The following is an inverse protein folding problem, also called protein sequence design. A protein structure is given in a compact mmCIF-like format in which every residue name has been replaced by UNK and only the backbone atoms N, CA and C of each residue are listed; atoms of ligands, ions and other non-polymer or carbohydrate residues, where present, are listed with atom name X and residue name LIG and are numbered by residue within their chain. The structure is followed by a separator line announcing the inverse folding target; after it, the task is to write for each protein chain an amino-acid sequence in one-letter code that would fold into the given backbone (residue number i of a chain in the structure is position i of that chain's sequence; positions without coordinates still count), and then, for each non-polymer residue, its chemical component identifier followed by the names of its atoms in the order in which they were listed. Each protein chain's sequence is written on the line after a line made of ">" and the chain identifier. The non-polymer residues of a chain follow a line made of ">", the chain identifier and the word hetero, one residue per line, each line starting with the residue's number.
data_IF_660512537485
#
_entry.id   IF_660512537485
#
_cell.length_a   1.000
_cell.length_b   1.000
_cell.length_c   1.000
_cell.angle_alpha   90.00
_cell.angle_beta   90.00
_cell.angle_gamma   90.00
#
_symmetry.space_group_name_H-M   'P 1'
#
loop_
_entity.id
_entity.type
_entity.pdbx_description
1 polymer ?
#
# COMPACT_ATOMS: atom_id res chain seq x y z
N UNK A 1 -52.67 -10.42 -32.49
CA UNK A 1 -51.74 -10.45 -33.63
C UNK A 1 -51.43 -8.79 -34.08
N UNK A 2 -50.55 -8.36 -33.38
CA UNK A 2 -49.82 -7.04 -33.92
C UNK A 2 -48.40 -6.86 -33.66
N UNK A 3 -47.58 -7.65 -34.18
CA UNK A 3 -46.39 -7.06 -35.60
C UNK A 3 -45.34 -6.39 -34.87
N UNK A 4 -44.36 -7.41 -34.89
CA UNK A 4 -42.47 -7.01 -34.73
C UNK A 4 -41.94 -5.77 -35.10
N UNK A 5 -41.18 -4.96 -34.83
CA UNK A 5 -40.17 -3.74 -35.16
C UNK A 5 -38.87 -4.21 -34.22
N UNK A 6 -37.97 -5.28 -35.00
CA UNK A 6 -37.06 -5.02 -34.40
C UNK A 6 -36.20 -4.36 -34.90
N UNK A 7 -35.00 -3.00 -34.41
CA UNK A 7 -34.85 -1.89 -34.08
C UNK A 7 -33.27 -2.49 -33.95
N UNK A 8 -32.59 -2.40 -35.04
CA UNK A 8 -31.54 -3.09 -35.15
C UNK A 8 -30.26 -1.62 -34.87
N UNK A 9 -29.54 -1.11 -33.71
CA UNK A 9 -28.48 0.00 -33.14
C UNK A 9 -27.33 -0.20 -33.69
N UNK A 10 -26.88 0.11 -34.91
CA UNK A 10 -25.29 -0.57 -35.01
C UNK A 10 -24.24 0.48 -34.09
N UNK A 11 -23.72 -0.15 -33.41
CA UNK A 11 -22.72 0.22 -32.61
C UNK A 11 -21.72 0.49 -33.27
N UNK A 12 -21.36 1.68 -33.19
CA UNK A 12 -20.21 2.35 -33.86
C UNK A 12 -19.33 2.29 -32.11
N UNK A 13 -18.20 1.44 -32.59
CA UNK A 13 -17.30 1.74 -31.14
C UNK A 13 -16.57 2.05 -31.42
N UNK A 14 -16.34 3.05 -30.40
CA UNK A 14 -15.42 3.97 -29.65
C UNK A 14 -14.14 2.86 -28.92
N UNK A 15 -13.42 2.64 -30.17
CA UNK A 15 -12.09 2.16 -28.98
C UNK A 15 -11.14 3.78 -28.32
N UNK A 16 -11.57 3.54 -27.14
CA UNK A 16 -11.07 4.68 -26.23
C UNK A 16 -9.55 3.60 -26.05
N UNK A 17 -8.77 4.37 -26.37
CA UNK A 17 -7.28 3.80 -26.40
C UNK A 17 -6.98 4.28 -24.81
N UNK A 18 -7.84 3.92 -23.56
CA UNK A 18 -6.98 4.14 -22.36
C UNK A 18 -6.16 3.55 -21.94
N UNK A 19 -4.66 4.35 -22.56
CA UNK A 19 -3.52 4.58 -21.84
C UNK A 19 -3.82 4.26 -20.23
N UNK A 20 -3.84 2.72 -20.33
CA UNK A 20 -4.01 3.05 -18.75
C UNK A 20 -2.39 2.76 -18.21
N UNK A 21 -1.69 4.21 -18.22
CA UNK A 21 -0.15 4.73 -17.50
C UNK A 21 -0.76 3.80 -15.62
N UNK A 22 -0.61 2.91 -15.58
CA UNK A 22 -0.61 2.09 -13.99
C UNK A 22 0.74 3.31 -13.68
N UNK A 23 -0.09 4.62 -13.27
CA UNK A 23 0.78 5.48 -12.38
C UNK A 23 0.57 4.73 -10.93
N UNK A 24 2.15 3.98 -10.81
CA UNK A 24 2.32 3.36 -9.46
C UNK A 24 2.43 4.57 -8.73
N UNK A 25 1.73 4.26 -7.67
CA UNK A 25 1.17 5.50 -6.61
C UNK A 25 2.66 6.27 -6.37
N UNK A 26 2.68 7.83 -7.43
CA UNK A 26 3.94 8.09 -7.35
C UNK A 26 4.53 9.03 -6.11
N UNK A 27 5.05 8.53 -5.45
CA UNK A 27 5.89 9.20 -4.22
C UNK A 27 6.07 10.70 -4.47
N UNK A 28 6.01 11.46 -5.27
CA UNK A 28 5.98 12.76 -5.92
C UNK A 28 7.72 12.78 -5.31
N UNK A 29 8.54 12.25 -5.27
CA UNK A 29 9.72 12.40 -5.71
C UNK A 29 10.50 11.93 -6.58
N UNK A 30 9.76 11.90 -7.64
CA UNK A 30 10.66 11.36 -9.01
C UNK A 30 11.07 10.06 -9.03
N UNK A 31 10.86 9.42 -9.99
CA UNK A 31 10.71 7.61 -10.98
C UNK A 31 11.58 7.20 -10.01
N UNK A 32 12.91 7.15 -9.93
CA UNK A 32 14.45 6.67 -9.22
C UNK A 32 14.27 6.78 -7.59
N UNK A 33 13.40 7.47 -6.93
CA UNK A 33 13.30 7.44 -5.70
C UNK A 33 11.72 6.80 -5.46
N UNK A 34 10.83 6.62 -6.18
CA UNK A 34 10.10 5.55 -6.10
C UNK A 34 10.13 3.89 -6.47
N UNK A 35 11.05 3.92 -7.12
CA UNK A 35 11.71 2.48 -7.22
C UNK A 35 12.56 2.02 -6.13
N UNK A 36 13.25 3.07 -5.02
CA UNK A 36 13.84 2.58 -3.72
C UNK A 36 12.82 2.16 -2.69
N UNK A 37 12.04 3.28 -2.81
CA UNK A 37 10.16 3.50 -1.75
C UNK A 37 10.15 1.44 -2.04
N UNK A 38 9.49 1.34 -3.51
CA UNK A 38 9.25 -0.19 -3.83
C UNK A 38 10.07 -1.11 -3.42
N UNK A 39 11.10 -1.62 -3.83
CA UNK A 39 12.24 -2.19 -3.51
C UNK A 39 12.23 -2.36 -1.77
N UNK A 40 11.97 -0.92 -1.32
CA UNK A 40 12.24 -0.89 0.24
C UNK A 40 10.83 -1.30 1.17
N UNK A 41 9.40 -1.34 0.19
CA UNK A 41 8.36 -1.62 0.29
C UNK A 41 7.79 -3.42 0.20
N UNK A 42 8.52 -3.62 -0.33
CA UNK A 42 8.73 -5.24 -1.30
C UNK A 42 9.47 -5.82 0.06
N UNK A 43 10.38 -5.46 0.57
CA UNK A 43 11.01 -6.51 1.77
C UNK A 43 10.55 -6.07 2.77
N UNK A 44 10.01 -4.82 3.51
CA UNK A 44 9.16 -4.88 4.31
C UNK A 44 7.81 -5.52 4.74
N UNK A 45 6.77 -5.49 3.21
CA UNK A 45 5.79 -6.24 3.16
C UNK A 45 6.23 -8.12 3.47
N UNK A 46 6.98 -8.36 2.99
CA UNK A 46 7.73 -9.81 3.36
C UNK A 46 8.29 -10.01 4.65
N UNK A 47 8.31 -8.99 5.32
CA UNK A 47 8.90 -8.72 7.17
C UNK A 47 7.83 -9.09 7.52
N UNK A 48 6.67 -8.06 7.00
CA UNK A 48 5.69 -7.55 8.39
C UNK A 48 4.48 -9.18 8.03
N UNK A 49 4.95 -9.58 6.94
CA UNK A 49 3.71 -10.94 6.54
C UNK A 49 4.39 -12.10 7.26
N UNK A 50 6.06 -12.11 7.47
CA UNK A 50 6.32 -12.76 8.47
C UNK A 50 6.01 -12.84 9.95
N UNK A 51 5.53 -11.45 10.58
CA UNK A 51 5.34 -11.41 11.43
C UNK A 51 4.03 -12.31 12.34
N UNK A 52 4.07 -12.98 12.81
CA UNK A 52 2.91 -13.62 13.87
C UNK A 52 1.33 -12.63 14.21
N UNK A 53 0.69 -13.09 13.38
CA UNK A 53 -0.59 -12.26 14.20
C UNK A 53 -0.78 -12.10 15.43
N UNK A 54 -0.79 -10.99 15.51
CA UNK A 54 -0.88 -10.25 17.50
C UNK A 54 0.54 -10.17 17.90
N UNK A 55 1.62 -10.14 16.93
CA UNK A 55 2.86 -10.29 17.61
C UNK A 55 3.09 -8.73 17.52
N UNK A 56 2.78 -7.53 18.38
CA UNK A 56 2.30 -6.46 17.98
C UNK A 56 3.90 -5.34 18.30
N UNK A 57 4.53 -6.18 18.82
CA UNK A 57 6.29 -5.76 18.42
C UNK A 57 7.06 -5.71 16.81
N UNK A 58 6.87 -7.42 16.70
CA UNK A 58 7.18 -7.18 15.22
C UNK A 58 6.24 -6.42 14.30
N UNK A 59 5.07 -6.18 14.54
CA UNK A 59 3.91 -5.43 13.50
C UNK A 59 4.46 -3.96 13.63
N UNK A 60 4.68 -3.50 14.64
CA UNK A 60 5.32 -2.11 15.12
C UNK A 60 6.82 -2.12 14.43
N UNK A 61 7.42 -3.00 14.62
CA UNK A 61 9.09 -2.95 14.22
C UNK A 61 9.25 -3.04 12.77
N UNK A 62 8.07 -3.57 11.99
CA UNK A 62 8.33 -3.51 10.64
C UNK A 62 7.17 -2.57 10.19
N UNK A 63 6.48 -1.60 10.67
CA UNK A 63 5.48 -0.55 10.53
C UNK A 63 6.82 0.54 10.78
N UNK A 64 7.86 0.79 11.03
CA UNK A 64 8.52 1.62 11.29
C UNK A 64 9.87 2.05 10.30
N UNK A 65 9.89 0.28 10.02
CA UNK A 65 10.59 -0.02 8.73
C UNK A 65 10.19 0.31 7.50
N UNK A 66 8.54 0.18 7.36
CA UNK A 66 8.08 1.26 5.74
C UNK A 66 8.30 2.51 5.94
N UNK A 67 8.43 3.06 7.64
CA UNK A 67 8.31 4.85 7.50
C UNK A 67 9.64 5.14 6.95
N UNK A 68 10.64 4.27 7.66
CA UNK A 68 12.01 4.43 6.90
C UNK A 68 12.45 4.54 5.36
N UNK A 69 11.33 3.87 4.54
CA UNK A 69 11.29 3.50 3.26
C UNK A 69 11.20 4.98 2.62
N UNK A 70 10.00 5.73 3.44
CA UNK A 70 9.80 6.97 2.83
C UNK A 70 10.57 7.98 3.15
N UNK A 71 11.76 8.15 4.23
CA UNK A 71 13.01 8.89 4.54
C UNK A 71 13.02 9.57 3.12
N UNK A 72 13.29 9.03 2.11
CA UNK A 72 13.66 9.20 0.84
C UNK A 72 12.80 10.23 0.28
N UNK A 73 11.63 10.52 0.42
CA UNK A 73 10.60 10.56 0.10
C UNK A 73 9.45 11.55 1.31
N UNK A 74 9.93 12.32 2.03
CA UNK A 74 8.99 12.85 3.14
C UNK A 74 7.72 13.67 2.98
N UNK A 75 7.39 14.10 1.46
CA UNK A 75 6.45 14.44 0.98
C UNK A 75 5.56 13.64 0.31
N UNK A 76 6.14 12.07 0.30
CA UNK A 76 5.13 10.95 -0.03
C UNK A 76 3.56 11.09 0.07
N UNK A 77 2.42 11.54 -0.38
CA UNK A 77 1.06 11.19 -0.01
C UNK A 77 0.67 9.81 1.08
N UNK A 78 1.47 8.63 0.72
CA UNK A 78 1.21 7.17 1.49
C UNK A 78 1.99 7.59 2.97
N UNK A 79 2.73 8.39 2.82
CA UNK A 79 3.85 8.14 4.41
C UNK A 79 3.05 8.62 5.44
N UNK A 80 2.26 9.37 5.69
CA UNK A 80 1.03 9.64 6.32
C UNK A 80 -0.09 8.03 6.94
N UNK A 81 -0.84 7.68 5.64
CA UNK A 81 -1.46 6.84 5.58
C UNK A 81 -0.23 5.39 7.32
N UNK A 82 1.03 4.59 6.20
CA UNK A 82 1.44 4.47 7.42
C UNK A 82 2.01 5.08 8.44
N UNK A 83 2.40 5.93 9.02
CA UNK A 83 2.19 6.96 9.74
C UNK A 83 1.54 6.47 11.27
N UNK A 84 0.15 6.69 11.01
CA UNK A 84 -1.42 6.61 11.45
C UNK A 84 -1.06 4.56 11.73
N UNK A 85 -0.53 4.13 10.55
CA UNK A 85 -0.25 2.06 10.78
C UNK A 85 0.65 2.09 12.00
N UNK A 86 1.63 2.85 11.88
CA UNK A 86 2.95 2.80 13.09
C UNK A 86 2.14 3.38 14.39
N UNK A 87 1.80 4.23 14.35
CA UNK A 87 1.01 4.57 15.93
C UNK A 87 -0.21 3.47 16.45
N UNK A 88 -0.35 2.83 15.35
CA UNK A 88 -1.88 1.88 15.61
C UNK A 88 -1.56 0.85 16.52
N UNK A 89 -0.49 0.29 15.56
CA UNK A 89 0.48 -0.99 16.15
C UNK A 89 1.11 -0.94 17.71
N UNK A 90 2.18 0.39 17.16
CA UNK A 90 3.16 0.29 18.34
C UNK A 90 2.28 0.70 19.34
N UNK A 91 0.96 1.54 19.73
CA UNK A 91 0.04 1.53 20.81
C UNK A 91 -0.21 0.13 21.32
N UNK A 92 -0.78 -0.85 20.05
CA UNK A 92 -1.27 -1.97 20.39
C UNK A 92 0.14 -2.83 21.24
N UNK A 93 1.15 -2.58 20.64
CA UNK A 93 2.66 -3.42 21.71
C UNK A 93 2.62 -2.83 22.90
N UNK A 94 2.54 -1.54 23.20
CA UNK A 94 2.80 -0.69 24.47
C UNK A 94 1.34 -1.11 25.18
N UNK A 95 0.38 -1.41 24.68
CA UNK A 95 -0.95 -1.90 25.32
C UNK A 95 -1.10 -3.54 25.74
N UNK A 96 -0.64 -4.36 25.04
CA UNK A 96 -0.47 -5.33 25.25
C UNK A 96 0.58 -6.35 25.63
N UNK A 97 1.65 -5.69 26.02
CA UNK A 97 2.81 -5.69 26.59
C UNK A 97 2.76 -7.42 26.72
N UNK A 98 3.55 -8.26 25.28
CA UNK A 98 3.75 -9.71 25.33
C UNK A 98 5.09 -9.81 26.39
N UNK A 99 4.58 -11.05 27.18
CA UNK A 99 5.74 -11.37 27.97
C UNK A 99 6.36 -12.41 27.29
N UNK A 100 6.46 -12.40 25.83
CA UNK A 100 7.50 -13.05 25.02
C UNK A 100 8.28 -12.39 24.58
N UNK A 101 9.50 -12.30 24.47
CA UNK A 101 10.94 -11.72 24.22
C UNK A 101 11.18 -10.33 24.57
N UNK A 102 11.53 -9.61 25.27
CA UNK A 102 13.26 -8.50 25.16
C UNK A 102 13.39 -8.62 23.51
N UNK A 103 13.85 -7.64 22.73
CA UNK A 103 14.47 -7.62 21.88
C UNK A 103 15.97 -8.12 22.28
N UNK A 104 16.34 -9.01 22.03
CA UNK A 104 18.10 -9.33 21.67
C UNK A 104 19.00 -8.79 20.65
#
# INVERSE_FOLDING_TARGET
>A
MHASAAFFVALAGFATAQSTSSVLPVSGCGESIDLIIQSCLGTTQAQYNACTPNDWSCLCEQANNVLTCYNNCPSAPQRFGFEQTKVAQCNAASAYVHPSSACN
#
